data_IF_713302846222
#
_entry.id   IF_713302846222
#
_cell.length_a   1.000
_cell.length_b   1.000
_cell.length_c   1.000
_cell.angle_alpha   90.00
_cell.angle_beta   90.00
_cell.angle_gamma   90.00
#
_symmetry.space_group_name_H-M   'P 1'
#
loop_
_entity.id
_entity.type
_entity.pdbx_description
1 polymer ?
#
# COMPACT_ATOMS: atom_id res chain seq x y z
N UNK A 1 24.69 -8.22 -8.24
CA UNK A 1 23.33 -8.32 -8.77
C UNK A 1 23.07 -9.04 -7.08
N UNK A 2 23.43 -9.87 -7.07
CA UNK A 2 22.51 -10.18 -5.36
C UNK A 2 22.78 -9.49 -4.45
N UNK A 3 24.12 -8.53 -4.38
CA UNK A 3 24.64 -7.46 -3.69
C UNK A 3 23.74 -6.85 -3.39
N UNK A 4 22.92 -5.91 -4.78
CA UNK A 4 22.17 -5.07 -4.92
C UNK A 4 20.63 -5.93 -4.34
N UNK A 5 20.22 -6.93 -4.65
CA UNK A 5 19.10 -7.22 -4.35
C UNK A 5 18.93 -7.41 -3.08
N UNK A 6 19.83 -7.76 -2.27
CA UNK A 6 20.12 -8.11 -0.75
C UNK A 6 20.01 -6.98 0.24
N UNK A 7 20.88 -5.65 -0.62
CA UNK A 7 20.74 -4.58 -0.01
C UNK A 7 19.52 -3.94 0.04
N UNK A 8 18.60 -4.31 -0.80
CA UNK A 8 17.16 -3.51 -1.50
C UNK A 8 16.00 -4.15 0.04
N UNK A 9 16.43 -5.79 -0.23
CA UNK A 9 15.82 -6.54 0.73
C UNK A 9 15.78 -6.02 2.46
N UNK A 10 17.07 -5.71 2.60
CA UNK A 10 17.33 -5.43 4.20
C UNK A 10 16.72 -4.16 4.05
N UNK A 11 17.07 -3.16 3.50
CA UNK A 11 16.68 -1.67 3.67
C UNK A 11 14.94 -1.92 3.75
N UNK A 12 14.72 -2.88 3.08
CA UNK A 12 13.25 -2.82 2.71
C UNK A 12 12.73 -3.29 3.85
N UNK A 13 13.32 -4.86 4.88
CA UNK A 13 13.00 -4.87 5.70
C UNK A 13 12.65 -3.78 7.25
N UNK A 14 13.83 -3.14 7.06
CA UNK A 14 13.88 -2.15 7.96
C UNK A 14 12.58 -1.10 7.92
N UNK A 15 12.34 -0.72 6.84
CA UNK A 15 10.91 0.09 6.26
C UNK A 15 9.87 -0.96 6.54
N UNK A 16 9.68 -2.03 6.76
CA UNK A 16 8.58 -2.77 6.57
C UNK A 16 8.60 -2.83 8.33
N UNK A 17 9.24 -3.19 9.24
CA UNK A 17 9.10 -3.20 10.36
C UNK A 17 8.52 -1.51 11.12
N UNK A 18 9.63 -0.54 10.36
CA UNK A 18 8.72 0.86 10.88
C UNK A 18 7.45 1.07 10.07
N UNK A 19 7.04 0.57 9.53
CA UNK A 19 5.28 0.49 8.65
C UNK A 19 4.65 -0.31 9.57
N UNK A 20 4.78 -1.60 10.04
CA UNK A 20 4.17 -2.17 10.46
C UNK A 20 3.89 -1.47 12.35
N UNK A 21 5.25 -1.17 13.00
CA UNK A 21 5.06 -0.60 14.02
C UNK A 21 4.20 0.77 14.31
N UNK A 22 4.12 2.04 12.91
CA UNK A 22 3.47 3.11 12.84
C UNK A 22 1.75 2.62 12.86
N UNK A 23 1.46 1.30 12.00
CA UNK A 23 0.08 0.83 11.66
C UNK A 23 -0.29 0.21 13.21
N UNK A 24 -0.07 -0.27 13.95
CA UNK A 24 -0.12 -0.94 15.10
C UNK A 24 -0.41 0.22 16.18
N UNK A 25 0.58 1.70 16.35
CA UNK A 25 0.16 2.93 17.29
C UNK A 25 -1.21 3.84 16.90
N UNK A 26 -1.38 3.56 15.42
CA UNK A 26 -2.75 4.02 14.99
C UNK A 26 -4.04 3.45 14.99
N UNK A 27 -3.54 2.05 15.13
CA UNK A 27 -4.62 0.85 15.78
C UNK A 27 -5.26 1.28 17.13
N UNK A 28 -4.07 0.96 17.37
CA UNK A 28 -4.45 1.64 19.24
C UNK A 28 -4.75 2.97 19.34
N UNK A 29 -4.44 4.45 19.54
CA UNK A 29 -4.85 5.52 18.66
C UNK A 29 -5.37 5.92 17.94
N UNK A 30 -6.71 5.85 17.20
CA UNK A 30 -7.33 6.57 16.33
C UNK A 30 -7.06 7.75 15.70
N UNK A 31 -6.79 8.26 16.42
CA UNK A 31 -6.04 9.69 16.85
C UNK A 31 -5.11 9.94 15.96
N UNK A 32 -4.48 9.50 16.19
CA UNK A 32 -3.08 9.79 15.23
C UNK A 32 -3.16 9.08 13.50
N UNK A 33 -4.81 9.03 13.21
CA UNK A 33 -4.82 8.86 11.77
C UNK A 33 -4.42 9.86 11.06
N UNK A 34 -3.64 10.51 10.97
CA UNK A 34 -2.61 11.79 10.13
C UNK A 34 -1.20 10.98 10.10
N UNK A 35 -0.88 10.18 10.92
CA UNK A 35 0.35 9.48 10.76
C UNK A 35 0.51 8.30 9.45
N UNK A 36 -0.94 8.38 8.80
CA UNK A 36 -0.71 7.18 8.02
C UNK A 36 -0.19 7.75 6.93
N UNK A 37 0.01 9.20 6.99
CA UNK A 37 0.92 10.11 5.50
C UNK A 37 2.01 9.51 5.86
N UNK A 38 2.78 9.43 6.79
CA UNK A 38 4.11 9.04 7.34
C UNK A 38 4.45 7.01 6.77
N UNK A 39 3.41 6.92 7.03
CA UNK A 39 3.08 5.34 6.37
C UNK A 39 3.48 5.68 4.53
N UNK A 40 2.51 5.94 4.15
CA UNK A 40 2.74 6.49 2.35
C UNK A 40 3.94 7.35 2.10
N UNK A 41 4.49 7.75 2.95
CA UNK A 41 5.68 8.44 2.80
C UNK A 41 6.80 7.00 2.60
N UNK A 42 6.98 5.90 3.79
CA UNK A 42 7.60 5.14 3.81
C UNK A 42 7.50 4.10 3.04
N UNK A 43 6.23 3.67 2.66
CA UNK A 43 5.92 2.62 1.50
C UNK A 43 6.35 3.10 0.02
N UNK A 44 6.60 4.56 -0.40
CA UNK A 44 7.43 4.55 -1.21
C UNK A 44 8.63 5.12 -1.23
N UNK A 45 9.39 5.16 -0.45
CA UNK A 45 10.96 4.45 -0.35
C UNK A 45 10.75 3.30 -1.45
N UNK A 46 9.79 2.02 -0.97
CA UNK A 46 10.04 0.73 -1.38
C UNK A 46 9.60 0.65 -2.77
N UNK A 47 8.21 1.52 -2.67
CA UNK A 47 7.97 1.66 -4.69
C UNK A 47 9.26 2.26 -5.56
N UNK A 48 9.81 3.59 -4.79
CA UNK A 48 10.97 4.01 -5.52
C UNK A 48 11.89 3.05 -5.97
N UNK A 49 12.43 2.06 -4.98
CA UNK A 49 13.68 1.59 -5.03
C UNK A 49 13.25 -0.04 -6.05
N UNK A 50 12.13 -0.33 -5.71
CA UNK A 50 11.60 -1.72 -6.71
C UNK A 50 11.55 -1.08 -8.41
N UNK A 51 10.98 0.00 -8.01
CA UNK A 51 11.13 0.17 -9.80
C UNK A 51 12.23 0.67 -10.37
N UNK A 52 13.16 1.35 -9.65
CA UNK A 52 14.28 1.49 -10.54
C UNK A 52 15.57 0.05 -10.15
N UNK A 53 15.23 -0.95 -9.26
CA UNK A 53 15.69 -2.26 -9.58
C UNK A 53 14.72 -3.09 -10.81
N UNK A 54 13.59 -2.60 -11.05
CA UNK A 54 12.71 -3.77 -12.18
C UNK A 54 12.88 -2.85 -13.35
N UNK A 55 13.70 -1.62 -13.65
CA UNK A 55 14.16 -1.23 -14.75
C UNK A 55 15.46 -2.07 -15.24
N UNK A 56 16.63 -2.00 -14.19
CA UNK A 56 17.99 -2.39 -14.06
C UNK A 56 17.85 -4.22 -14.64
N UNK A 57 16.70 -5.12 -14.03
CA UNK A 57 16.54 -6.39 -13.58
C UNK A 57 14.99 -6.85 -13.89
N UNK A 58 14.61 -6.45 -14.82
CA UNK A 58 13.09 -6.92 -14.93
C UNK A 58 13.11 -8.38 -14.24
N UNK A 59 12.57 -8.55 -13.25
CA UNK A 59 11.91 -9.50 -12.60
C UNK A 59 10.00 -9.37 -12.50
N UNK A 60 9.10 -9.75 -12.99
CA UNK A 60 7.62 -9.71 -12.37
C UNK A 60 7.33 -9.64 -10.96
N UNK A 61 8.10 -10.03 -10.31
CA UNK A 61 7.64 -9.60 -8.87
C UNK A 61 8.58 -8.08 -8.64
N UNK A 62 9.65 -7.52 -8.94
CA UNK A 62 10.04 -6.20 -8.27
C UNK A 62 8.79 -5.64 -9.19
N UNK A 63 8.62 -5.98 -10.67
CA UNK A 63 7.35 -5.06 -11.14
C UNK A 63 6.27 -4.79 -10.33
N UNK A 64 5.45 -6.07 -10.05
CA UNK A 64 4.27 -6.29 -9.16
C UNK A 64 4.72 -5.12 -7.37
N UNK A 65 5.67 -5.48 -6.94
CA UNK A 65 6.08 -5.15 -5.95
C UNK A 65 6.14 -3.32 -5.94
N UNK A 66 6.33 -2.58 -6.91
CA UNK A 66 6.20 -1.27 -7.13
C UNK A 66 4.54 -0.76 -7.58
N UNK A 67 4.11 -1.79 -8.25
CA UNK A 67 2.60 -1.61 -8.29
C UNK A 67 1.77 -1.32 -7.05
N UNK A 68 2.03 -2.51 -6.39
CA UNK A 68 1.32 -3.35 -5.11
C UNK A 68 1.94 -2.02 -3.85
N UNK A 69 3.19 -1.42 -3.35
CA UNK A 69 3.56 -0.63 -2.83
C UNK A 69 2.62 0.58 -3.40
N UNK A 70 2.56 1.15 -4.52
CA UNK A 70 1.59 2.34 -5.28
C UNK A 70 0.30 2.50 -4.33
N UNK A 71 -0.06 1.08 -3.94
CA UNK A 71 -1.71 0.80 -3.84
C UNK A 71 -1.85 1.29 -2.44
N UNK A 72 -0.72 0.33 -1.63
CA UNK A 72 -0.61 0.98 -0.15
C UNK A 72 -0.60 2.38 0.09
N UNK A 73 0.50 2.71 -0.71
CA UNK A 73 0.95 4.22 -0.99
C UNK A 73 -0.48 5.02 -0.73
N UNK A 74 -1.41 4.79 -1.68
CA UNK A 74 -2.58 5.52 -2.30
C UNK A 74 -3.54 5.22 -1.14
N UNK A 75 -3.86 4.45 -0.21
CA UNK A 75 -4.52 4.31 0.75
C UNK A 75 -4.55 4.71 2.20
N UNK A 76 -3.01 4.63 2.48
CA UNK A 76 -2.45 5.05 3.70
C UNK A 76 -2.79 6.83 3.27
N UNK A 77 -2.43 7.39 2.64
CA UNK A 77 -2.51 8.75 2.05
C UNK A 77 -4.15 9.01 1.99
N UNK A 78 -4.94 8.13 1.37
CA UNK A 78 -6.64 8.72 1.52
C UNK A 78 -6.93 8.58 2.86
N UNK A 79 -6.27 7.84 4.00
CA UNK A 79 -6.97 7.03 5.14
C UNK A 79 -6.47 8.50 5.89
N UNK A 80 -5.46 9.07 5.95
CA UNK A 80 -4.68 10.59 6.94
C UNK A 80 -5.44 11.55 6.58
N UNK A 81 -6.12 11.28 5.16
CA UNK A 81 -7.03 12.62 4.95
C UNK A 81 -8.61 12.78 5.64
N UNK A 82 -8.89 11.18 6.86
CA UNK A 82 -10.12 11.26 6.59
C UNK A 82 -10.69 11.71 8.26
N UNK A 83 -11.09 12.75 8.57
CA UNK A 83 -11.09 12.94 10.28
C UNK A 83 -12.42 12.66 10.11
N UNK A 84 -12.40 12.04 11.76
CA UNK A 84 -13.65 11.83 12.88
C UNK A 84 -14.15 10.41 12.25
N UNK A 85 -13.67 9.98 11.44
CA UNK A 85 -14.22 8.40 10.93
C UNK A 85 -13.66 7.72 11.31
N UNK A 86 -13.07 7.39 13.00
CA UNK A 86 -12.09 5.85 13.30
C UNK A 86 -13.12 4.43 12.93
N UNK A 87 -14.08 4.55 12.17
CA UNK A 87 -14.32 2.96 11.85
C UNK A 87 -13.24 3.10 10.75
N UNK A 88 -13.69 3.83 9.78
CA UNK A 88 -12.94 3.58 7.98
C UNK A 88 -11.62 3.58 8.63
N UNK A 89 -10.98 4.65 9.90
CA UNK A 89 -9.73 3.93 10.44
C UNK A 89 -9.57 3.08 10.37
N UNK A 90 -9.83 2.31 11.40
CA UNK A 90 -9.76 0.75 11.72
C UNK A 90 -9.70 -0.02 10.19
N UNK A 91 -10.55 0.16 9.96
CA UNK A 91 -10.87 -1.22 8.84
C UNK A 91 -9.65 -0.69 7.56
N UNK A 92 -9.30 0.31 7.70
CA UNK A 92 -7.79 0.58 6.95
C UNK A 92 -6.78 0.22 7.32
N UNK A 93 -6.45 0.55 8.97
CA UNK A 93 -4.82 -0.05 9.23
C UNK A 93 -5.16 -1.52 9.36
N UNK A 94 -6.11 -2.17 9.69
CA UNK A 94 -6.07 -3.63 9.52
C UNK A 94 -5.78 -4.19 8.37
N UNK A 95 -6.38 -3.40 7.06
CA UNK A 95 -5.98 -3.71 5.51
C UNK A 95 -4.78 -3.36 5.56
N UNK A 96 -4.17 -2.53 5.82
CA UNK A 96 -2.74 -2.01 6.06
C UNK A 96 -1.93 -2.89 6.35
N UNK A 97 -1.68 -3.57 7.80
CA UNK A 97 -1.67 -4.28 8.36
C UNK A 97 -1.35 -5.59 7.59
N UNK A 98 -2.43 -6.01 7.15
CA UNK A 98 -2.64 -7.39 6.14
C UNK A 98 -1.41 -7.44 5.32
N UNK A 99 -1.77 -5.79 4.37
CA UNK A 99 -1.08 -5.84 2.97
C UNK A 99 0.75 -5.62 3.39
N UNK A 100 0.78 -4.78 4.59
CA UNK A 100 2.23 -4.75 4.20
C UNK A 100 3.31 -6.04 4.60
N UNK A 101 2.36 -7.24 6.01
CA UNK A 101 2.82 -8.16 5.79
C UNK A 101 2.90 -9.32 4.55
N UNK A 102 2.08 -8.70 3.79
CA UNK A 102 1.91 -9.32 2.24
C UNK A 102 3.55 -8.96 1.65
N UNK A 103 3.73 -7.63 1.64
CA UNK A 103 4.85 -7.18 1.13
C UNK A 103 5.92 -7.54 1.60
N UNK A 104 5.97 -7.71 2.71
CA UNK A 104 7.01 -8.11 3.17
C UNK A 104 7.39 -9.74 2.82
N UNK A 105 6.39 -10.59 2.71
CA UNK A 105 6.43 -12.11 1.83
C UNK A 105 7.22 -11.72 0.32
N UNK A 106 6.59 -10.81 -0.17
CA UNK A 106 7.06 -10.81 -1.59
C UNK A 106 8.53 -10.18 -1.83
N UNK A 107 8.98 -9.35 -1.10
CA UNK A 107 10.54 -9.11 -0.70
C UNK A 107 11.16 -10.18 -0.44
N UNK A 108 11.04 -11.23 0.54
CA UNK A 108 11.38 -12.20 1.25
C UNK A 108 11.36 -12.94 -0.05
N UNK A 109 10.75 -13.51 -0.91
CA UNK A 109 10.71 -14.06 -2.32
C UNK A 109 11.17 -13.90 -3.32
N UNK A 110 12.04 -12.51 -3.65
CA UNK A 110 12.67 -12.04 -4.66
C UNK A 110 14.38 -13.08 -4.78
N UNK A 111 14.62 -13.22 -5.93
CA UNK A 111 15.32 -14.53 -6.13
C UNK A 111 15.19 -15.49 -6.18
N UNK A 112 14.10 -16.07 -5.28
CA UNK A 112 13.76 -17.76 -4.55
C UNK A 112 13.24 -18.08 -6.47
N UNK A 113 13.31 -19.47 -6.58
CA UNK A 113 12.97 -20.41 -7.83
C UNK A 113 11.85 -21.24 -7.35
N UNK A 114 11.03 -21.02 -7.97
CA UNK A 114 9.70 -19.99 -8.32
C UNK A 114 9.60 -18.83 -7.36
N UNK A 115 9.76 -17.84 -8.17
CA UNK A 115 9.59 -16.46 -7.30
C UNK A 115 7.94 -16.53 -7.00
N UNK A 116 7.23 -15.81 -5.69
CA UNK A 116 5.89 -16.15 -5.32
C UNK A 116 5.20 -15.11 -6.52
N UNK A 117 3.84 -15.33 -6.88
CA UNK A 117 2.97 -14.48 -7.75
C UNK A 117 1.82 -13.71 -6.40
N UNK A 118 2.20 -12.60 -7.00
CA UNK A 118 1.00 -11.67 -5.99
C UNK A 118 -0.40 -11.93 -6.57
N UNK A 119 -0.44 -12.74 -7.95
CA UNK A 119 -1.65 -12.79 -8.25
C UNK A 119 -2.68 -13.51 -8.03
N UNK A 120 -1.82 -14.88 -6.92
CA UNK A 120 -2.31 -15.60 -6.11
C UNK A 120 -2.33 -14.70 -4.90
N UNK A 121 -2.10 -14.28 -4.12
CA UNK A 121 -2.42 -13.29 -2.80
C UNK A 121 -3.52 -12.17 -2.99
N UNK A 122 -3.15 -11.58 -4.34
CA UNK A 122 -4.50 -10.65 -4.45
C UNK A 122 -5.71 -11.42 -4.52
N UNK A 123 -6.36 -12.18 -3.95
CA UNK A 123 -7.48 -12.80 -4.63
C UNK A 123 -8.74 -12.24 -4.36
N UNK A 124 -10.15 -12.31 -4.66
CA UNK A 124 -11.11 -12.11 -4.54
C UNK A 124 -11.88 -11.32 -3.57
N UNK A 125 -10.99 -11.84 -2.33
CA UNK A 125 -11.49 -11.13 -0.78
C UNK A 125 -11.00 -10.18 -0.67
N UNK A 126 -9.79 -10.04 -0.86
CA UNK A 126 -8.40 -8.86 -0.66
C UNK A 126 -8.93 -7.35 -1.90
N UNK A 127 -9.27 -7.75 -2.72
CA UNK A 127 -10.08 -7.07 -3.76
C UNK A 127 -11.21 -6.42 -3.07
N UNK A 128 -12.59 -7.31 -2.91
CA UNK A 128 -13.40 -6.95 -2.24
C UNK A 128 -13.13 -6.06 -0.99
N UNK A 129 -12.34 -6.20 0.02
CA UNK A 129 -11.85 -5.52 1.33
C UNK A 129 -11.45 -3.69 0.85
N UNK A 130 -10.47 -3.92 -0.54
CA UNK A 130 -10.29 -2.34 -0.87
C UNK A 130 -11.13 -1.84 -1.72
N UNK A 131 -12.37 -2.58 -2.44
CA UNK A 131 -13.07 -1.66 -3.12
C UNK A 131 -14.37 -1.28 -1.83
N UNK A 132 -14.54 -1.83 -0.80
CA UNK A 132 -15.16 -1.43 0.22
C UNK A 132 -14.36 -0.19 1.03
N UNK A 133 -13.37 -0.53 0.79
CA UNK A 133 -12.13 0.84 1.48
C UNK A 133 -12.59 2.26 0.84
N UNK A 134 -12.28 1.67 -0.67
CA UNK A 134 -12.23 2.90 -1.44
C UNK A 134 -13.49 3.88 -1.72
N UNK A 135 -14.82 2.93 -1.39
CA UNK A 135 -16.30 3.40 -1.73
C UNK A 135 -16.45 4.31 -0.34
N UNK A 136 -15.82 3.98 0.87
CA UNK A 136 -15.66 4.71 2.46
C UNK A 136 -14.98 6.01 2.09
N UNK A 137 -14.20 5.74 1.07
CA UNK A 137 -13.15 7.17 1.22
C UNK A 137 -13.96 7.85 0.55
N UNK A 138 -14.14 8.24 -0.45
CA UNK A 138 -14.88 8.78 -1.52
C UNK A 138 -16.58 9.41 -1.28
N UNK A 139 -17.09 8.92 -0.05
CA UNK A 139 -18.06 9.21 0.75
C UNK A 139 -17.77 10.15 1.69
N UNK A 140 -16.56 10.06 2.83
CA UNK A 140 -16.14 10.85 3.69
C UNK A 140 -15.44 11.92 3.19
N UNK A 141 -14.76 11.85 2.12
CA UNK A 141 -13.78 13.08 2.02
C UNK A 141 -15.26 13.85 0.68
N UNK A 142 -16.26 13.72 0.43
CA UNK A 142 -17.40 14.48 -0.22
C UNK A 142 -18.59 15.06 1.04
N UNK A 143 -17.85 14.28 2.06
CA UNK A 143 -19.27 14.43 2.84
C UNK A 143 -18.03 16.14 3.89
N UNK A 144 -16.67 15.97 4.10
CA UNK A 144 -16.03 16.81 4.53
C UNK A 144 -15.53 18.22 3.37
N UNK A 145 -16.07 18.13 1.82
CA UNK A 145 -15.92 19.04 0.67
C UNK A 145 -17.29 19.80 0.55
N UNK A 146 -17.57 20.53 1.25
CA UNK A 146 -18.41 21.46 0.53
C UNK A 146 -17.60 22.90 -0.27
N UNK A 147 -16.61 22.64 -1.23
CA UNK A 147 -15.84 23.35 -1.75
C UNK A 147 -14.72 23.31 -2.54
N UNK A 148 -14.10 23.20 -3.31
CA UNK A 148 -12.90 22.97 -4.17
C UNK A 148 -12.42 22.10 -4.10
N UNK A 149 -12.90 21.92 -6.04
CA UNK A 149 -12.22 20.74 -7.16
C UNK A 149 -10.38 20.77 -6.59
N UNK A 150 -10.16 19.35 -6.95
CA UNK A 150 -8.72 19.12 -8.07
C UNK A 150 -8.74 17.71 -7.96
N UNK A 151 -9.35 16.61 -8.40
CA UNK A 151 -9.00 15.22 -9.12
C UNK A 151 -10.14 14.99 -9.59
N UNK A 152 -10.29 14.46 -11.07
CA UNK A 152 -11.29 13.97 -11.99
C UNK A 152 -11.55 12.48 -11.45
N UNK A 153 -10.87 11.35 -11.13
CA UNK A 153 -10.59 10.44 -10.84
C UNK A 153 -10.77 10.15 -9.37
N UNK A 154 -12.05 9.23 -9.48
CA UNK A 154 -12.30 8.63 -7.79
C UNK A 154 -11.35 7.99 -7.31
N UNK A 155 -11.24 7.53 -6.04
CA UNK A 155 -10.34 6.54 -5.49
C UNK A 155 -10.61 5.23 -5.82
N UNK A 156 -11.69 4.98 -6.36
CA UNK A 156 -11.81 3.38 -7.01
C UNK A 156 -11.33 3.54 -8.19
N UNK A 157 -11.32 4.63 -9.33
CA UNK A 157 -10.90 4.32 -10.54
C UNK A 157 -9.67 3.94 -10.47
N UNK A 158 -8.60 4.75 -9.42
CA UNK A 158 -7.62 4.60 -9.28
C UNK A 158 -6.95 3.49 -8.79
N UNK A 159 -8.07 3.05 -7.85
CA UNK A 159 -7.06 0.91 -7.41
C UNK A 159 -7.92 0.40 -8.77
N UNK A 160 -8.22 0.56 -9.47
CA UNK A 160 -9.20 -0.20 -10.26
C UNK A 160 -7.76 -0.41 -11.40
N UNK A 161 -7.42 0.66 -11.74
CA UNK A 161 -6.31 1.36 -12.93
C UNK A 161 -5.15 0.47 -12.79
N UNK A 162 -4.91 -0.02 -10.98
CA UNK A 162 -3.49 -0.56 -10.16
C UNK A 162 -4.15 -1.97 -10.20
N UNK A 163 -4.72 -2.71 -9.98
CA UNK A 163 -5.37 -3.62 -10.29
C UNK A 163 -5.24 -4.51 -11.95
N UNK A 164 -6.02 -3.53 -12.50
CA UNK A 164 -5.45 -3.70 -14.10
C UNK A 164 -4.17 -4.36 -14.75
N UNK A 165 -2.82 -2.89 -13.71
CA UNK A 165 -1.19 -3.01 -13.69
C UNK A 165 -1.15 -4.74 -12.93
N UNK A 166 -1.60 -5.29 -12.24
CA UNK A 166 -0.71 -6.48 -11.79
C UNK A 166 -1.71 -7.73 -12.14
N UNK A 167 -2.51 -8.04 -13.11
CA UNK A 167 -3.08 -8.81 -13.97
C UNK A 167 -2.23 -9.57 -15.25
#
# INVERSE_FOLDING_TARGET
MDEILEEFKLESEEILDEMLTLLEEVEEDPTLNPKLEDFGQRVDRIMGSSSVLAMQNPSPLLANITIYSELCKLIGYKCSQVDGNSELSKITVAFLLDATEMLQDFIQGLGQVPEPSIKEALNEAFKSRLQMIAGKFDENLRASVSSSTLSNKTTQSQIDDLFEKLK
#
